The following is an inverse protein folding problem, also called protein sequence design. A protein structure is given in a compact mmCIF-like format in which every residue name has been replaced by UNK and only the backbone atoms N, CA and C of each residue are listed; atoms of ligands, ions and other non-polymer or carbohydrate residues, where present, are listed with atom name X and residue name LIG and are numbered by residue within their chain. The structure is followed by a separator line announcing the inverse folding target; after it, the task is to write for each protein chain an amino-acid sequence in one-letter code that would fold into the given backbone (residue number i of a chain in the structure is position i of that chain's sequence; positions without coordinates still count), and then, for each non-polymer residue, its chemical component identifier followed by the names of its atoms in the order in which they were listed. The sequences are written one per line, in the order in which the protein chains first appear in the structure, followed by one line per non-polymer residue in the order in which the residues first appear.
data_IF_519120031682
#
_entry.id   IF_519120031682
#
_cell.length_a   1.000
_cell.length_b   1.000
_cell.length_c   1.000
_cell.angle_alpha   90.00
_cell.angle_beta   90.00
_cell.angle_gamma   90.00
#
_symmetry.space_group_name_H-M   'P 1'
#
loop_
_entity.id
_entity.type
_entity.pdbx_description
1 polymer ?
#
# COMPACT_ATOMS: atom_id res chain seq x y z
N UNK A 1 -26.01 10.29 -25.56
CA UNK A 1 -25.08 9.45 -24.95
C UNK A 1 -24.07 9.49 -24.31
N UNK A 2 -24.02 10.10 -22.90
CA UNK A 2 -22.92 10.32 -22.23
C UNK A 2 -23.13 8.52 -21.29
N UNK A 3 -21.37 8.54 -21.34
CA UNK A 3 -21.75 6.44 -20.76
C UNK A 3 -20.73 7.72 -19.24
N UNK A 4 -21.65 6.98 -18.21
CA UNK A 4 -21.18 7.04 -16.92
C UNK A 4 -20.16 6.04 -16.63
N UNK A 5 -18.64 6.28 -16.63
CA UNK A 5 -18.00 5.47 -16.09
C UNK A 5 -18.04 5.73 -14.42
N UNK A 6 -18.64 4.10 -14.19
CA UNK A 6 -18.89 3.94 -12.79
C UNK A 6 -17.53 4.01 -12.11
N UNK A 7 -16.63 4.12 -10.94
CA UNK A 7 -15.90 4.56 -10.33
C UNK A 7 -15.38 2.57 -9.95
N UNK A 8 -14.51 1.98 -10.28
CA UNK A 8 -14.21 0.80 -9.77
C UNK A 8 -13.82 1.03 -8.39
N UNK A 9 -15.06 0.24 -7.43
CA UNK A 9 -15.02 -0.22 -6.42
C UNK A 9 -13.61 -1.02 -6.39
N UNK A 10 -12.51 -0.65 -5.49
CA UNK A 10 -11.82 -1.24 -4.71
C UNK A 10 -12.12 -1.09 -2.94
N UNK A 11 -13.13 -2.80 -3.42
CA UNK A 11 -13.66 -2.83 -2.39
C UNK A 11 -12.07 -3.09 -1.08
N UNK A 12 -12.88 -2.09 -0.25
CA UNK A 12 -11.37 -2.62 0.87
C UNK A 12 -12.28 -3.88 1.72
N UNK A 13 -11.05 -4.70 2.19
CA UNK A 13 -11.47 -6.21 2.41
C UNK A 13 -12.76 -6.30 3.84
N UNK A 14 -13.88 -6.72 3.49
CA UNK A 14 -15.08 -6.40 4.72
C UNK A 14 -14.89 -7.39 5.48
N UNK A 15 -13.60 -7.14 6.58
CA UNK A 15 -13.35 -7.57 7.82
C UNK A 15 -13.12 -7.14 8.95
N UNK A 16 -14.02 -5.96 8.75
CA UNK A 16 -13.63 -4.39 9.56
C UNK A 16 -14.76 -4.18 10.59
N UNK A 17 -14.24 -5.42 11.58
CA UNK A 17 -14.44 -4.86 13.38
C UNK A 17 -14.28 -3.39 13.63
N UNK A 18 -15.04 -2.48 14.39
CA UNK A 18 -14.87 -1.28 14.54
C UNK A 18 -13.16 -1.14 15.56
N UNK A 19 -12.54 -1.99 16.07
CA UNK A 19 -11.39 -2.06 17.01
C UNK A 19 -10.18 -2.13 15.45
N UNK A 20 -10.56 -2.27 14.48
CA UNK A 20 -9.12 -2.31 13.09
C UNK A 20 -8.74 -0.92 12.67
N UNK A 21 -10.20 0.00 12.63
CA UNK A 21 -9.98 1.33 12.27
C UNK A 21 -9.64 2.40 13.56
N UNK A 22 -9.79 1.81 14.85
CA UNK A 22 -9.40 3.27 15.74
C UNK A 22 -8.58 4.22 15.64
N UNK A 23 -8.79 5.65 16.21
CA UNK A 23 -8.31 6.24 15.78
C UNK A 23 -6.94 6.44 16.26
N UNK A 24 -6.68 5.79 17.58
CA UNK A 24 -6.07 5.90 18.02
C UNK A 24 -5.00 4.28 18.83
N UNK A 25 -3.73 4.95 18.08
CA UNK A 25 -2.72 4.42 18.01
C UNK A 25 -2.92 2.72 19.36
N UNK A 26 -2.86 2.99 20.49
CA UNK A 26 -3.08 2.23 21.35
C UNK A 26 -4.08 1.98 21.61
N UNK A 27 -5.11 2.16 20.57
CA UNK A 27 -6.35 1.44 20.85
C UNK A 27 -6.76 -0.06 19.31
N UNK A 28 -5.54 0.57 18.73
CA UNK A 28 -5.45 -0.75 17.80
C UNK A 28 -5.18 -2.28 17.57
N UNK A 29 -5.68 -2.98 17.31
CA UNK A 29 -5.08 -4.04 17.45
C UNK A 29 -3.57 -4.14 16.49
N UNK A 30 -2.37 -4.84 17.27
CA UNK A 30 -0.89 -5.15 16.85
C UNK A 30 -1.04 -5.24 15.49
N UNK A 31 -0.03 -4.83 14.57
CA UNK A 31 0.21 -5.01 12.84
C UNK A 31 0.30 -6.78 12.86
N UNK A 32 1.24 -7.32 13.78
CA UNK A 32 1.51 -8.77 13.86
C UNK A 32 0.38 -9.78 14.03
N UNK A 33 -0.57 -9.41 14.58
CA UNK A 33 -1.67 -10.26 14.79
C UNK A 33 -2.70 -10.10 13.71
N UNK A 34 -2.53 -8.83 12.87
CA UNK A 34 -3.44 -9.35 10.98
C UNK A 34 -2.77 -10.42 10.56
N UNK A 35 -3.59 -11.12 9.23
CA UNK A 35 -2.95 -11.99 8.83
C UNK A 35 -1.56 -10.87 7.84
N UNK A 36 -0.56 -12.05 7.50
CA UNK A 36 0.49 -11.29 6.68
C UNK A 36 0.03 -10.94 5.59
N UNK A 37 -0.82 -11.21 4.62
CA UNK A 37 -0.94 -11.05 3.10
C UNK A 37 -2.13 -9.97 3.45
N UNK A 38 -2.22 -9.17 4.83
CA UNK A 38 -3.11 -8.20 4.94
C UNK A 38 -2.46 -6.76 5.51
N UNK A 39 -1.30 -7.41 6.56
CA UNK A 39 -0.81 -6.53 7.09
C UNK A 39 -0.14 -5.09 6.61
N UNK A 40 0.43 -5.29 4.95
CA UNK A 40 0.36 -4.36 4.03
C UNK A 40 -0.53 -2.96 3.70
N UNK A 41 -1.76 -4.12 2.88
CA UNK A 41 -2.52 -3.04 3.07
C UNK A 41 -2.83 -2.32 4.02
N UNK A 42 -3.62 -2.65 5.29
CA UNK A 42 -3.20 -2.20 6.69
C UNK A 42 -2.42 -0.88 6.80
N UNK A 43 -1.04 -1.23 6.77
CA UNK A 43 -0.15 0.10 7.04
C UNK A 43 -0.18 0.47 6.30
N UNK A 44 -0.76 0.32 4.69
CA UNK A 44 -0.68 1.54 3.53
C UNK A 44 -2.14 2.61 4.16
N UNK A 45 -3.20 2.00 4.71
CA UNK A 45 -4.65 2.39 5.09
C UNK A 45 -4.30 3.72 6.00
N UNK A 46 -3.09 2.67 6.99
CA UNK A 46 -2.60 3.85 8.06
C UNK A 46 -1.80 5.18 7.87
N UNK A 47 -0.66 4.93 7.01
CA UNK A 47 -0.22 5.84 6.14
C UNK A 47 -0.76 6.88 5.49
N UNK A 48 -1.70 6.42 5.03
CA UNK A 48 -2.79 7.84 3.53
C UNK A 48 -3.32 8.21 4.40
N UNK A 49 -4.18 7.95 6.03
CA UNK A 49 -4.92 8.55 7.28
C UNK A 49 -3.97 9.73 7.16
N UNK A 50 -3.12 9.51 7.49
CA UNK A 50 -1.28 10.69 8.46
C UNK A 50 -1.34 10.44 9.79
N UNK A 51 -0.79 11.44 10.39
CA UNK A 51 -0.78 11.57 11.54
C UNK A 51 -1.92 11.96 12.64
N UNK A 52 -2.53 11.05 13.46
CA UNK A 52 -3.93 11.11 14.50
C UNK A 52 -3.56 12.45 15.04
N UNK A 53 -5.02 13.30 14.21
CA UNK A 53 -4.94 14.61 15.61
C UNK A 53 -5.66 14.40 16.08
N UNK A 54 -5.84 14.13 17.64
CA UNK A 54 -7.48 13.63 18.63
C UNK A 54 -7.77 14.81 18.80
N UNK A 55 -9.17 14.79 18.61
CA UNK A 55 -10.00 15.95 19.22
C UNK A 55 -9.99 15.50 20.43
N UNK A 56 -10.16 16.63 21.42
CA UNK A 56 -9.34 17.28 22.40
C UNK A 56 -10.59 16.82 23.54
N UNK A 57 -11.71 15.92 23.43
CA UNK A 57 -12.40 14.92 24.28
C UNK A 57 -12.34 13.69 24.28
N UNK A 58 -11.10 12.83 23.62
CA UNK A 58 -11.02 11.49 23.69
C UNK A 58 -10.19 10.80 23.84
N UNK A 59 -8.95 11.61 24.61
CA UNK A 59 -7.93 11.16 24.88
C UNK A 59 -7.61 10.90 26.44
N UNK A 60 -7.97 9.70 26.59
CA UNK A 60 -7.23 9.19 27.83
C UNK A 60 -5.98 8.84 27.78
N UNK A 61 -4.59 9.71 27.98
CA UNK A 61 -3.37 9.39 27.73
C UNK A 61 -2.96 10.42 26.44
N UNK A 62 -1.91 11.33 27.27
CA UNK A 62 -1.23 12.41 26.33
C UNK A 62 0.28 11.74 25.77
N UNK A 63 -0.17 10.43 25.11
CA UNK A 63 0.84 9.78 24.59
C UNK A 63 0.88 10.18 23.36
N UNK A 64 2.18 10.38 23.02
CA UNK A 64 2.06 10.76 21.06
C UNK A 64 2.88 9.10 20.76
N UNK A 65 3.11 8.77 19.17
CA UNK A 65 3.62 8.23 18.73
C UNK A 65 4.89 8.47 17.22
N UNK A 66 5.16 7.93 17.24
CA UNK A 66 5.66 8.05 15.95
C UNK A 66 5.41 7.05 14.82
N UNK A 67 4.56 6.90 14.13
CA UNK A 67 3.67 6.79 12.70
C UNK A 67 4.44 5.38 12.57
N UNK A 68 5.72 5.85 11.79
CA UNK A 68 6.45 4.70 10.90
C UNK A 68 6.87 3.64 12.59
N UNK A 69 7.51 3.85 13.19
CA UNK A 69 7.90 3.02 14.41
C UNK A 69 6.98 2.03 14.24
N UNK A 70 5.88 2.55 14.98
CA UNK A 70 4.56 1.63 15.58
C UNK A 70 4.22 1.32 14.10
N UNK A 71 4.61 1.32 13.34
CA UNK A 71 3.94 0.32 12.18
C UNK A 71 4.47 -0.83 11.68
N UNK A 72 6.08 -0.57 11.79
CA UNK A 72 7.42 -1.32 11.77
C UNK A 72 7.62 -2.03 12.89
N UNK A 73 7.82 -2.00 14.02
CA UNK A 73 8.06 -2.19 15.38
C UNK A 73 7.97 -4.02 15.57
N UNK A 74 7.52 -5.13 14.59
CA UNK A 74 7.32 -6.25 14.54
C UNK A 74 8.86 -6.95 13.90
N UNK A 75 9.23 -6.05 13.08
CA UNK A 75 10.15 -6.44 12.30
C UNK A 75 11.79 -6.22 12.79
N UNK A 76 12.19 -5.44 13.96
CA UNK A 76 13.31 -4.96 14.16
C UNK A 76 13.54 -6.21 15.85
N UNK A 77 13.96 -7.33 14.92
CA UNK A 77 14.48 -8.17 15.90
C UNK A 77 15.86 -7.46 16.90
N UNK A 78 15.51 -7.72 18.01
CA UNK A 78 16.44 -7.12 19.18
C UNK A 78 16.96 -5.65 18.95
N UNK A 79 16.98 -4.30 18.84
CA UNK A 79 17.13 -3.38 19.60
C UNK A 79 17.09 -2.48 20.45
N UNK A 80 17.04 -2.71 22.19
CA UNK A 80 16.60 -2.00 22.96
C UNK A 80 16.28 -0.49 23.10
N UNK A 81 15.68 0.23 22.91
CA UNK A 81 15.83 1.80 23.04
C UNK A 81 14.11 2.01 21.90
N UNK A 82 13.48 1.72 21.13
CA UNK A 82 12.22 1.82 20.13
C UNK A 82 10.81 1.82 20.92
N UNK A 83 11.10 1.31 21.89
CA UNK A 83 9.24 1.04 22.21
C UNK A 83 8.61 2.09 22.66
N UNK A 84 9.28 3.26 23.08
CA UNK A 84 8.91 4.64 23.81
C UNK A 84 7.82 5.23 22.51
N UNK A 85 8.70 5.23 21.70
CA UNK A 85 7.38 5.67 20.62
C UNK A 85 6.50 5.08 19.31
N UNK A 86 7.16 3.80 19.80
CA UNK A 86 6.31 2.54 19.19
C UNK A 86 5.25 1.94 19.81
N UNK A 87 5.36 1.25 21.10
CA UNK A 87 4.39 0.57 21.51
C UNK A 87 3.74 1.28 22.92
N UNK A 88 4.24 2.13 23.66
CA UNK A 88 4.35 2.54 25.18
C UNK A 88 3.80 4.12 25.08
N UNK A 89 4.54 4.69 23.64
CA UNK A 89 3.74 6.02 24.00
C UNK A 89 4.75 6.82 24.52
N UNK A 90 4.89 7.92 24.00
CA UNK A 90 6.13 9.23 24.07
C UNK A 90 5.16 10.07 25.18
N UNK A 91 4.82 10.38 26.42
CA UNK A 91 4.03 10.87 27.40
C UNK A 91 4.40 12.48 27.47
N UNK A 92 5.79 12.46 27.72
CA UNK A 92 6.68 14.27 27.78
C UNK A 92 6.69 15.12 26.43
N UNK A 93 5.82 15.21 25.58
CA UNK A 93 5.89 16.26 24.52
C UNK A 93 6.74 17.28 25.00
N UNK A 94 6.49 18.08 26.15
CA UNK A 94 7.40 18.96 26.57
C UNK A 94 8.73 18.78 26.43
N UNK A 95 9.03 17.79 26.46
CA UNK A 95 11.09 17.65 25.98
C UNK A 95 11.35 17.35 24.47
N UNK A 96 11.26 18.29 24.32
CA UNK A 96 11.65 18.28 22.67
C UNK A 96 12.41 17.49 22.49
N UNK A 97 14.17 17.79 23.03
CA UNK A 97 15.34 17.24 22.62
C UNK A 97 15.39 15.70 22.69
N UNK A 98 14.09 15.31 23.24
CA UNK A 98 14.16 13.69 23.07
C UNK A 98 12.76 13.61 21.59
N UNK A 99 12.17 14.05 21.34
CA UNK A 99 11.48 13.93 20.35
C UNK A 99 13.21 14.09 18.99
N UNK A 100 13.29 15.36 19.00
CA UNK A 100 14.60 15.93 17.90
C UNK A 100 15.93 14.79 18.27
N UNK A 101 16.32 14.13 18.95
CA UNK A 101 17.24 12.56 18.92
C UNK A 101 16.29 11.37 18.69
N UNK A 102 14.83 11.67 18.89
CA UNK A 102 14.20 10.42 17.82
C UNK A 102 14.13 10.64 16.29
N UNK A 103 13.74 11.81 16.29
CA UNK A 103 13.42 11.69 14.65
C UNK A 103 14.89 12.54 14.34
N UNK A 104 15.66 12.84 15.11
CA UNK A 104 16.98 12.95 14.15
C UNK A 104 17.82 12.44 13.35
N UNK A 105 18.61 12.72 12.53
CA UNK A 105 19.71 11.94 11.82
C UNK A 105 20.13 10.49 12.19
N UNK A 106 20.60 10.61 13.57
CA UNK A 106 21.10 9.08 14.06
C UNK A 106 20.43 8.21 14.53
N UNK A 107 18.75 8.58 14.03
CA UNK A 107 18.05 7.35 14.87
C UNK A 107 17.79 6.06 13.61
N UNK A 108 18.93 5.04 14.01
CA UNK A 108 18.85 3.95 12.65
C UNK A 108 17.23 3.12 12.59
N UNK A 109 16.55 3.20 13.73
CA UNK A 109 15.73 2.37 13.54
C UNK A 109 14.76 3.02 13.05
N UNK A 110 14.19 4.64 13.66
CA UNK A 110 13.44 5.18 12.86
C UNK A 110 13.50 5.30 11.72
N UNK A 111 14.69 6.19 11.46
CA UNK A 111 15.01 6.00 9.41
C UNK A 111 15.14 4.68 8.90
N UNK A 112 15.07 3.19 9.51
CA UNK A 112 14.77 2.35 8.83
C UNK A 112 13.41 2.36 8.86
N UNK A 113 12.56 2.76 9.67
CA UNK A 113 11.29 2.40 9.60
C UNK A 113 10.51 3.27 8.91
N UNK A 114 11.02 4.67 8.88
CA UNK A 114 10.58 5.38 7.81
C UNK A 114 11.14 5.19 6.18
N UNK A 115 11.80 4.85 5.95
CA UNK A 115 12.20 4.20 4.89
C UNK A 115 11.36 3.12 4.19
N UNK A 116 11.16 2.22 5.10
CA UNK A 116 10.36 1.22 4.88
C UNK A 116 8.38 1.83 4.69
N UNK A 117 8.03 2.83 5.26
CA UNK A 117 6.91 3.45 5.01
C UNK A 117 7.10 3.77 3.57
N UNK A 118 7.94 4.78 3.12
CA UNK A 118 8.41 5.19 1.34
C UNK A 118 8.42 3.91 0.75
N UNK A 119 8.61 3.04 0.92
CA UNK A 119 9.05 1.80 -0.01
C UNK A 119 7.65 1.50 0.15
N UNK A 120 7.11 1.28 1.02
CA UNK A 120 5.63 0.51 0.85
C UNK A 120 4.55 1.82 0.15
N UNK A 121 5.02 3.11 0.23
CA UNK A 121 3.93 3.23 -1.14
C UNK A 121 4.47 3.42 -2.52
N UNK A 122 5.78 3.09 -2.77
CA UNK A 122 5.92 2.98 -4.13
C UNK A 122 5.29 1.88 -4.81
N UNK A 123 4.14 1.43 -4.60
CA UNK A 123 3.41 0.08 -4.69
C UNK A 123 4.14 -0.21 -6.56
N UNK A 124 4.42 0.91 -7.40
CA UNK A 124 4.58 0.81 -8.46
C UNK A 124 5.58 0.15 -9.23
N UNK A 125 6.72 0.19 -8.04
CA UNK A 125 8.29 -0.68 -7.76
C UNK A 125 7.60 -1.96 -7.14
N UNK A 126 6.81 -2.77 -6.77
CA UNK A 126 6.79 -3.92 -6.79
C UNK A 126 6.60 -5.21 -7.56
N UNK A 127 7.24 -6.24 -7.28
CA UNK A 127 7.08 -7.39 -7.88
C UNK A 127 5.83 -7.82 -8.59
N UNK A 128 4.66 -8.01 -7.87
CA UNK A 128 3.46 -7.58 -8.12
C UNK A 128 2.82 -6.61 -9.24
N UNK A 129 3.41 -5.46 -8.71
CA UNK A 129 2.61 -4.45 -9.99
C UNK A 129 3.75 -4.62 -11.50
N UNK A 130 5.25 -5.33 -11.54
CA UNK A 130 6.02 -5.21 -12.69
C UNK A 130 5.00 -6.84 -12.92
N UNK A 131 4.47 -7.90 -12.78
CA UNK A 131 4.21 -8.95 -13.22
C UNK A 131 2.89 -8.59 -13.66
N UNK A 132 1.66 -7.42 -13.22
CA UNK A 132 0.43 -6.84 -13.82
C UNK A 132 0.75 -6.31 -15.19
N UNK A 133 1.97 -5.37 -15.15
CA UNK A 133 2.17 -4.67 -16.35
C UNK A 133 2.69 -5.08 -17.34
N UNK A 134 3.30 -6.83 -16.95
CA UNK A 134 3.81 -7.46 -17.80
C UNK A 134 2.78 -8.13 -19.02
N UNK A 135 1.31 -8.75 -17.80
CA UNK A 135 0.69 -9.76 -18.37
C UNK A 135 -0.55 -8.30 -19.38
N UNK A 136 -0.27 -7.20 -18.74
CA UNK A 136 -1.18 -6.50 -19.28
C UNK A 136 -0.63 -6.31 -20.90
N UNK A 137 0.76 -5.79 -21.08
CA UNK A 137 1.41 -5.87 -21.95
C UNK A 137 1.20 -7.02 -22.60
N UNK A 138 1.10 -8.33 -22.93
CA UNK A 138 1.36 -9.44 -23.50
C UNK A 138 -0.18 -9.26 -23.71
N UNK A 139 -0.92 -9.32 -23.42
CA UNK A 139 -2.84 -9.45 -23.81
C UNK A 139 -2.95 -8.03 -24.96
N UNK A 140 -2.26 -7.25 -24.41
CA UNK A 140 -2.43 -5.99 -25.83
C UNK A 140 -1.59 -6.19 -26.73
N UNK A 141 -0.74 -6.73 -26.90
CA UNK A 141 0.69 -7.67 -27.91
C UNK A 141 -0.52 -8.30 -28.51
N UNK A 142 -1.18 -9.31 -28.17
CA UNK A 142 -2.26 -10.80 -28.54
C UNK A 142 -3.31 -10.24 -29.44
N UNK A 143 -3.80 -8.51 -28.56
CA UNK A 143 -4.77 -8.37 -29.29
C UNK A 143 -4.48 -7.51 -30.52
N UNK A 144 -3.73 -6.84 -30.74
CA UNK A 144 -2.86 -5.95 -31.69
C UNK A 144 -2.55 -6.84 -32.90
N UNK A 145 -2.39 -8.33 -32.85
CA UNK A 145 -2.10 -9.30 -33.84
C UNK A 145 -3.35 -9.95 -33.98
N UNK A 146 -3.68 -10.19 -33.59
CA UNK A 146 -5.23 -10.93 -33.76
C UNK A 146 -6.33 -10.03 -34.56
N UNK A 147 -6.14 -8.81 -34.50
CA UNK A 147 -6.93 -7.30 -34.86
C UNK A 147 -6.16 -7.22 -36.69
N UNK A 148 -4.87 -7.42 -36.74
CA UNK A 148 -4.41 -7.58 -38.18
C UNK A 148 -4.13 -8.62 -38.43
N UNK A 149 -4.28 -9.95 -38.16
CA UNK A 149 -4.95 -11.05 -38.89
C UNK A 149 -5.98 -10.80 -39.66
N UNK A 150 -6.78 -10.11 -38.69
CA UNK A 150 -8.39 -10.67 -38.88
C UNK A 150 -8.80 -9.37 -39.94
N UNK A 151 -8.19 -7.98 -40.30
CA UNK A 151 -7.63 -6.76 -41.27
C UNK A 151 -7.16 -7.74 -42.59
N UNK A 152 -5.77 -8.18 -42.74
CA UNK A 152 -5.81 -9.53 -43.84
C UNK A 152 -6.36 -10.56 -44.20
N UNK A 153 -6.89 -11.37 -43.24
CA UNK A 153 -8.10 -12.27 -44.11
C UNK A 153 -9.55 -11.30 -44.29
N UNK A 154 -9.97 -10.34 -44.07
CA UNK A 154 -10.70 -9.41 -44.71
C UNK A 154 -10.71 -9.12 -45.90
N UNK A 155 -9.61 -8.61 -45.94
CA UNK A 155 -8.78 -7.82 -47.49
C UNK A 155 -8.40 -8.89 -48.57
N UNK A 156 -7.77 -10.68 -48.16
CA UNK A 156 -7.61 -11.33 -48.81
C UNK A 156 -9.10 -12.05 -49.56
N UNK A 157 -10.42 -12.15 -48.29
CA UNK A 157 -11.25 -12.54 -49.12
C UNK A 157 -12.32 -11.53 -49.71
N UNK A 158 -12.08 -10.18 -49.67
CA UNK A 158 -12.93 -8.75 -50.61
C UNK A 158 -11.74 -9.15 -52.00
N UNK A 159 -10.33 -10.03 -51.74
CA UNK A 159 -9.89 -9.60 -53.08
C UNK A 159 -10.32 -10.95 -54.30
N UNK A 160 -10.82 -11.72 -54.00
CA UNK A 160 -11.36 -12.95 -54.45
C UNK A 160 -10.53 -13.79 -55.28
N UNK A 161 -9.32 -13.86 -54.17
CA UNK A 161 -8.09 -14.91 -54.38
C UNK A 161 -8.63 -16.15 -53.68
N UNK A 162 -9.47 -16.92 -54.68
CA UNK A 162 -9.64 -18.08 -54.19
C UNK A 162 -8.19 -19.28 -54.44
N UNK A 163 -7.70 -19.43 -53.66
CA UNK A 163 -6.84 -20.49 -53.06
C UNK A 163 -6.94 -21.95 -54.34
N UNK A 164 -6.51 -21.55 -55.49
CA UNK A 164 -6.43 -22.73 -56.36
C UNK A 164 -5.05 -23.59 -55.98
N UNK A 165 -5.62 -24.55 -55.49
CA UNK A 165 -4.70 -25.78 -55.20
C UNK A 165 -4.93 -26.73 -56.94
N UNK A 166 -3.80 -26.19 -57.85
CA UNK A 166 -3.48 -26.80 -59.02
C UNK A 166 -2.90 -28.50 -58.49
N UNK A 167 -3.00 -29.67 -58.70
CA UNK A 167 -2.47 -30.75 -58.31
C UNK A 167 -2.22 -31.51 -59.41
#
# INVERSE_FOLDING_TARGET
MKRFFSPISSKLPQSSSSAQNAPHPKKRIPIRDYHPDERDEIRRAYIQRGPHQPRISECDEDATYCLCCYLFQDESIHQGGGETFSSIGFRSWHKKKRLDTHIGKSNIVHNQAKKKCEDLMRQEQSIQAAFVKLSNQTKLEHKIRLKASIEVARLLLNQGLAFTWTS
#
